data_IF_409834288495
#
_entry.id   IF_409834288495
#
_cell.length_a   1.000
_cell.length_b   1.000
_cell.length_c   1.000
_cell.angle_alpha   90.00
_cell.angle_beta   90.00
_cell.angle_gamma   90.00
#
_symmetry.space_group_name_H-M   'P 1'
#
loop_
_entity.id
_entity.type
_entity.pdbx_description
1 polymer ?
#
# COMPACT_ATOMS: atom_id res chain seq x y z
N UNK A 1 14.31 7.41 14.48
CA UNK A 1 14.40 6.57 15.94
C UNK A 1 12.89 6.22 15.20
N UNK A 2 12.61 5.17 14.71
CA UNK A 2 11.21 4.18 15.36
C UNK A 2 10.71 4.41 16.87
N UNK A 3 12.02 4.69 17.74
CA UNK A 3 11.22 4.38 18.96
C UNK A 3 10.55 5.21 19.78
N UNK A 4 9.90 6.16 18.95
CA UNK A 4 8.91 7.58 19.13
C UNK A 4 7.40 7.10 19.04
N UNK A 5 7.35 5.98 17.80
CA UNK A 5 6.06 5.48 17.49
C UNK A 5 5.92 4.27 17.25
N UNK A 6 5.94 3.27 17.73
CA UNK A 6 6.20 1.76 17.85
C UNK A 6 4.70 1.48 16.88
N UNK A 7 3.78 2.03 16.63
CA UNK A 7 2.93 1.96 16.11
C UNK A 7 3.00 1.81 14.40
N UNK A 8 3.83 3.07 14.15
CA UNK A 8 4.83 2.99 12.82
C UNK A 8 5.42 1.37 12.30
N UNK A 9 6.05 1.00 13.41
CA UNK A 9 6.70 -0.38 13.46
C UNK A 9 6.11 -1.47 13.06
N UNK A 10 4.94 -1.17 13.74
CA UNK A 10 3.58 -2.81 13.78
C UNK A 10 3.48 -2.49 12.22
N UNK A 11 2.96 -1.22 11.65
CA UNK A 11 2.04 -0.84 10.22
C UNK A 11 2.89 -1.35 8.89
N UNK A 12 4.59 -1.11 9.38
CA UNK A 12 5.55 -1.56 8.00
C UNK A 12 6.21 -3.06 8.26
N UNK A 13 6.16 -3.44 9.45
CA UNK A 13 5.86 -4.61 9.62
C UNK A 13 6.02 -5.72 8.37
N UNK A 14 4.39 -5.63 8.45
CA UNK A 14 3.96 -6.61 6.87
C UNK A 14 4.75 -6.46 5.74
N UNK A 15 5.40 -5.13 5.19
CA UNK A 15 5.52 -4.41 4.10
C UNK A 15 7.03 -5.23 3.89
N UNK A 16 7.63 -5.75 4.91
CA UNK A 16 9.09 -6.50 4.80
C UNK A 16 9.03 -7.58 4.22
N UNK A 17 7.74 -8.71 4.36
CA UNK A 17 7.27 -10.16 4.23
C UNK A 17 7.25 -9.71 2.30
N UNK A 18 6.35 -8.51 1.90
CA UNK A 18 5.65 -8.46 0.59
C UNK A 18 7.37 -7.71 -0.48
N UNK A 19 7.83 -7.04 0.05
CA UNK A 19 8.92 -5.81 -0.77
C UNK A 19 9.81 -7.45 -0.79
N UNK A 20 9.90 -7.92 -1.20
CA UNK A 20 11.14 -8.96 -1.94
C UNK A 20 11.46 -8.58 -3.38
N UNK A 21 12.95 -9.08 -3.11
CA UNK A 21 13.93 -8.20 -4.47
C UNK A 21 12.89 -8.54 -5.95
N UNK A 22 12.46 -9.73 -6.11
CA UNK A 22 11.58 -9.85 -7.59
C UNK A 22 10.41 -8.81 -7.51
N UNK A 23 9.18 -8.67 -6.48
CA UNK A 23 8.57 -7.84 -6.62
C UNK A 23 8.68 -6.28 -6.79
N UNK A 24 10.27 -5.98 -5.56
CA UNK A 24 10.80 -4.74 -5.89
C UNK A 24 11.18 -4.41 -7.86
N UNK A 25 11.92 -5.30 -8.45
CA UNK A 25 11.91 -5.09 -10.07
C UNK A 25 10.58 -5.09 -10.85
N UNK A 26 9.66 -6.26 -9.75
CA UNK A 26 8.25 -5.99 -11.15
C UNK A 26 7.55 -4.47 -11.01
N UNK A 27 7.73 -4.03 -9.72
CA UNK A 27 7.50 -2.42 -8.98
C UNK A 27 8.06 -1.32 -9.88
N UNK A 28 9.20 -1.71 -9.83
CA UNK A 28 10.15 -0.34 -10.96
C UNK A 28 9.81 -1.12 -12.50
N UNK A 29 9.30 -2.06 -12.81
CA UNK A 29 9.34 -2.11 -14.21
C UNK A 29 8.19 -1.21 -14.70
N UNK A 30 7.17 -0.90 -14.00
CA UNK A 30 5.60 -0.34 -13.86
C UNK A 30 5.82 1.00 -14.08
N UNK A 31 6.89 1.06 -13.19
CA UNK A 31 7.17 2.97 -13.58
C UNK A 31 8.28 2.98 -14.34
N UNK A 32 9.47 2.51 -14.68
CA UNK A 32 10.26 2.71 -16.17
C UNK A 32 10.22 2.34 -16.78
N UNK A 33 9.44 1.08 -17.55
CA UNK A 33 9.10 0.66 -18.37
C UNK A 33 7.65 1.30 -18.89
N UNK A 34 6.40 1.00 -18.09
CA UNK A 34 5.32 1.37 -18.37
C UNK A 34 5.06 2.70 -18.50
N UNK A 35 5.89 3.50 -17.65
CA UNK A 35 5.42 4.86 -17.43
C UNK A 35 4.87 5.38 -16.40
N UNK A 36 3.93 4.10 -15.27
CA UNK A 36 3.15 4.64 -14.85
C UNK A 36 3.47 5.59 -13.54
N UNK A 37 2.63 6.49 -12.90
CA UNK A 37 3.38 7.21 -11.71
C UNK A 37 3.86 6.23 -10.40
N UNK A 38 4.32 6.57 -9.93
CA UNK A 38 5.16 5.62 -8.94
C UNK A 38 4.23 5.48 -7.17
N UNK A 39 3.45 6.56 -7.43
CA UNK A 39 1.93 6.91 -6.50
C UNK A 39 1.36 6.05 -6.60
N UNK A 40 0.68 6.19 -8.52
CA UNK A 40 -0.35 4.89 -8.33
C UNK A 40 -0.20 3.26 -8.13
N UNK A 41 1.33 3.57 -8.45
CA UNK A 41 1.91 1.85 -8.38
C UNK A 41 2.08 1.47 -7.09
N UNK A 42 2.42 2.42 -6.26
CA UNK A 42 2.31 2.15 -4.77
C UNK A 42 1.10 1.87 -4.14
N UNK A 43 0.06 2.72 -4.74
CA UNK A 43 -1.43 2.57 -3.90
C UNK A 43 -1.89 1.39 -4.72
N UNK A 44 -1.55 1.04 -5.76
CA UNK A 44 -2.36 -0.12 -6.07
C UNK A 44 -1.58 -1.57 -5.92
N UNK A 45 -0.06 -1.73 -5.54
CA UNK A 45 0.11 -2.49 -4.83
C UNK A 45 -0.56 -2.56 -3.40
N UNK A 46 -0.41 -1.99 -2.18
CA UNK A 46 -0.78 -1.68 -1.09
C UNK A 46 -2.12 -2.41 -1.20
N UNK A 47 -2.87 -1.64 -1.66
CA UNK A 47 -4.35 -1.87 -2.38
C UNK A 47 -4.69 -3.54 -2.25
N UNK A 48 -3.89 -3.80 -3.68
CA UNK A 48 -4.08 -5.51 -3.95
C UNK A 48 -3.23 -6.37 -2.38
N UNK A 49 -2.88 -6.01 -1.73
CA UNK A 49 -2.57 -6.94 -0.40
C UNK A 49 -3.40 -6.79 1.11
N UNK A 50 -4.60 -5.92 0.67
CA UNK A 50 -5.22 -5.03 1.36
C UNK A 50 -4.55 -4.48 2.77
N UNK A 51 -3.65 -4.05 2.66
CA UNK A 51 -2.72 -3.22 3.73
C UNK A 51 -3.35 -1.55 3.62
N UNK A 52 -4.35 -1.21 2.57
CA UNK A 52 -5.21 0.27 2.74
C UNK A 52 -6.53 -0.27 2.03
N UNK A 53 -7.38 0.17 2.57
CA UNK A 53 -8.70 0.20 1.91
C UNK A 53 -8.67 0.57 0.28
N UNK A 54 -9.51 -0.12 -0.25
CA UNK A 54 -9.84 0.43 -1.70
C UNK A 54 -11.10 1.68 -1.25
N UNK A 55 -10.75 3.34 -2.00
CA UNK A 55 -11.67 3.83 -1.76
C UNK A 55 -13.07 4.24 -1.71
N UNK A 56 -13.34 3.30 -2.94
CA UNK A 56 -14.78 2.43 -2.57
C UNK A 56 -15.38 2.24 -1.90
N UNK A 57 -14.69 1.46 -1.06
CA UNK A 57 -15.18 0.56 -0.29
C UNK A 57 -14.97 1.34 1.58
N UNK A 58 -13.80 2.16 1.52
CA UNK A 58 -14.39 3.11 2.42
C UNK A 58 -15.37 4.00 2.79
N UNK A 59 -15.63 4.74 1.67
CA UNK A 59 -16.60 5.31 1.14
C UNK A 59 -17.86 4.57 1.59
N UNK A 60 -18.24 3.64 0.99
CA UNK A 60 -19.60 2.71 1.11
C UNK A 60 -19.37 2.23 2.90
N UNK A 61 -18.22 1.87 3.50
CA UNK A 61 -18.52 1.84 4.94
C UNK A 61 -18.85 2.90 6.02
N UNK A 62 -18.00 3.67 5.43
CA UNK A 62 -18.67 5.38 5.80
C UNK A 62 -19.99 6.06 5.80
N UNK A 63 -20.93 5.50 4.83
CA UNK A 63 -21.94 5.86 4.18
C UNK A 63 -22.46 4.63 5.50
N UNK A 64 -22.78 3.96 5.28
CA UNK A 64 -23.63 2.27 6.20
C UNK A 64 -23.44 2.74 7.54
N UNK A 65 -22.35 3.62 8.26
CA UNK A 65 -22.17 3.97 9.55
C UNK A 65 -22.54 5.28 10.21
N UNK A 66 -22.97 5.91 8.82
CA UNK A 66 -24.09 7.16 9.36
C UNK A 66 -25.43 7.28 8.65
N UNK A 67 -25.54 5.96 8.40
CA UNK A 67 -27.20 5.92 7.55
C UNK A 67 -28.19 5.39 8.90
#
# INVERSE_FOLDING_TARGET
MLDKNLEIADILRPLSIYLSEPIMIRLNSLVDGEALEPDEVSRNFLKALDLIKKEKEALLQWLALHS
#
